data_IF_529113603414
#
_entry.id   IF_529113603414
#
_cell.length_a   1.000
_cell.length_b   1.000
_cell.length_c   1.000
_cell.angle_alpha   90.00
_cell.angle_beta   90.00
_cell.angle_gamma   90.00
#
_symmetry.space_group_name_H-M   'P 1'
#
loop_
_entity.id
_entity.type
_entity.pdbx_description
1 polymer ?
#
# COMPACT_ATOMS: atom_id res chain seq x y z
N UNK A 1 -14.66 -6.57 -17.63
CA UNK A 1 -13.18 -5.85 -16.44
C UNK A 1 -12.83 -7.33 -15.77
N UNK A 2 -13.44 -8.12 -15.34
CA UNK A 2 -12.85 -9.60 -14.79
C UNK A 2 -12.19 -10.58 -15.87
N UNK A 3 -12.92 -10.59 -16.72
CA UNK A 3 -12.18 -11.93 -17.80
C UNK A 3 -10.85 -11.34 -18.29
N UNK A 4 -10.73 -9.75 -18.34
CA UNK A 4 -9.36 -9.83 -19.18
C UNK A 4 -8.40 -10.43 -18.52
N UNK A 5 -7.93 -10.10 -17.38
CA UNK A 5 -6.95 -10.84 -16.17
C UNK A 5 -6.56 -11.90 -16.71
N UNK A 6 -7.79 -12.93 -16.82
CA UNK A 6 -7.68 -14.11 -16.40
C UNK A 6 -7.61 -15.02 -17.51
N UNK A 7 -7.77 -14.10 -19.10
CA UNK A 7 -6.96 -14.28 -20.12
C UNK A 7 -5.70 -14.12 -20.46
N UNK A 8 -5.11 -13.39 -19.35
CA UNK A 8 -3.81 -13.00 -20.00
C UNK A 8 -2.93 -14.02 -18.63
N UNK A 9 -3.77 -14.50 -17.93
CA UNK A 9 -2.59 -15.86 -16.93
C UNK A 9 -2.53 -14.82 -15.71
N UNK A 10 -3.61 -14.03 -15.57
CA UNK A 10 -3.12 -12.89 -14.12
C UNK A 10 -4.43 -13.21 -12.96
N UNK A 11 -3.95 -13.46 -11.69
CA UNK A 11 -5.07 -13.66 -10.73
C UNK A 11 -5.39 -12.29 -10.68
N UNK A 12 -6.67 -12.12 -10.09
CA UNK A 12 -7.64 -10.83 -9.36
C UNK A 12 -7.59 -11.18 -8.07
N UNK A 13 -7.20 -9.35 -7.69
CA UNK A 13 -6.49 -9.88 -6.03
C UNK A 13 -7.88 -9.74 -5.37
N UNK A 14 -8.17 -10.01 -4.45
CA UNK A 14 -9.82 -10.36 -3.15
C UNK A 14 -9.37 -10.53 -1.98
N UNK A 15 -8.48 -9.62 -1.98
CA UNK A 15 -8.12 -9.75 -0.33
C UNK A 15 -8.56 -8.00 -0.05
N UNK A 16 -7.26 -6.98 0.93
CA UNK A 16 -8.50 -5.99 1.47
C UNK A 16 -8.34 -4.80 0.22
N UNK A 17 -9.53 -4.14 0.82
CA UNK A 17 -9.24 -3.01 -0.39
C UNK A 17 -8.26 -1.97 0.84
N UNK A 18 -8.11 -0.66 -0.84
CA UNK A 18 -6.67 -0.08 -0.82
C UNK A 18 -7.14 1.24 0.82
N UNK A 19 -8.44 0.90 0.60
CA UNK A 19 -8.57 2.02 2.40
C UNK A 19 -10.55 1.32 2.39
N UNK A 20 -10.63 1.39 3.87
CA UNK A 20 -11.95 1.01 4.28
C UNK A 20 -13.44 1.35 4.19
N UNK A 21 -13.24 2.14 3.27
CA UNK A 21 -14.30 2.83 3.02
C UNK A 21 -14.69 2.75 1.54
N UNK A 22 -14.19 2.06 0.90
CA UNK A 22 -14.12 1.93 -0.32
C UNK A 22 -15.38 0.63 -0.66
N UNK A 23 -16.55 1.22 -1.78
CA UNK A 23 -17.25 -0.27 -1.71
C UNK A 23 -16.73 -1.03 -3.09
N UNK A 24 -16.88 -2.15 -2.93
CA UNK A 24 -16.68 -3.64 -3.72
C UNK A 24 -18.05 -3.68 -4.13
N UNK A 25 -17.56 -3.34 -5.52
CA UNK A 25 -18.96 -3.50 -6.66
C UNK A 25 -19.04 -5.19 -7.67
N UNK A 26 -17.77 -6.07 -7.46
CA UNK A 26 -17.46 -6.96 -8.17
C UNK A 26 -16.09 -7.72 -7.16
N UNK A 27 -15.87 -8.62 -7.63
CA UNK A 27 -14.24 -9.12 -7.80
C UNK A 27 -13.41 -8.33 -8.27
N UNK A 28 -12.53 -7.68 -6.98
CA UNK A 28 -11.31 -6.97 -7.57
C UNK A 28 -12.06 -5.41 -8.25
N UNK A 29 -13.48 -5.19 -8.00
CA UNK A 29 -14.00 -4.05 -8.67
C UNK A 29 -14.20 -3.41 -7.67
N UNK A 30 -14.12 -2.10 -7.96
CA UNK A 30 -14.08 -1.11 -6.80
C UNK A 30 -14.63 0.17 -6.83
N UNK A 31 -15.19 0.70 -5.87
CA UNK A 31 -15.25 2.80 -5.66
C UNK A 31 -14.48 3.19 -6.28
N UNK A 32 -14.39 4.23 -6.77
CA UNK A 32 -13.49 5.13 -6.49
C UNK A 32 -13.04 5.61 -4.97
N UNK A 33 -11.68 6.05 -4.63
CA UNK A 33 -11.57 7.07 -3.37
C UNK A 33 -12.49 8.28 -3.66
N UNK A 34 -12.47 8.76 -2.85
CA UNK A 34 -13.58 9.94 -2.71
C UNK A 34 -13.56 10.77 -1.01
N UNK A 35 -13.45 11.77 -1.41
CA UNK A 35 -13.46 12.53 0.19
C UNK A 35 -14.29 12.41 0.90
N UNK A 36 -15.43 12.86 0.61
CA UNK A 36 -16.70 12.51 1.74
C UNK A 36 -16.71 11.14 2.19
N UNK A 37 -16.26 9.63 1.25
CA UNK A 37 -16.55 8.60 2.07
C UNK A 37 -15.31 8.58 3.20
N UNK A 38 -14.20 8.87 3.09
CA UNK A 38 -13.22 8.86 3.84
C UNK A 38 -13.43 9.64 5.20
N UNK A 39 -13.87 10.84 5.24
CA UNK A 39 -14.43 11.74 6.37
C UNK A 39 -15.52 11.19 7.00
N UNK A 40 -16.76 10.60 6.50
CA UNK A 40 -17.48 9.54 7.38
C UNK A 40 -17.21 8.83 7.98
N UNK A 41 -16.17 8.03 7.44
CA UNK A 41 -15.29 6.70 7.88
C UNK A 41 -14.86 6.79 9.17
N UNK A 42 -13.70 8.32 8.89
CA UNK A 42 -13.67 8.41 10.31
C UNK A 42 -14.14 9.02 10.99
N UNK A 43 -15.37 9.73 11.03
CA UNK A 43 -15.89 10.32 11.69
C UNK A 43 -16.77 9.11 12.36
N UNK A 44 -17.19 8.46 11.53
CA UNK A 44 -17.69 7.52 12.11
C UNK A 44 -17.27 6.62 13.63
N UNK A 45 -15.93 6.28 12.88
CA UNK A 45 -14.58 5.26 13.87
C UNK A 45 -13.87 5.99 14.76
N UNK A 46 -13.63 6.92 14.39
CA UNK A 46 -12.83 7.48 15.84
C UNK A 46 -13.49 8.67 16.53
N UNK A 47 -12.80 9.16 17.72
CA UNK A 47 -13.34 10.06 17.97
C UNK A 47 -12.66 11.59 18.05
N UNK A 48 -11.55 11.64 16.76
CA UNK A 48 -10.60 12.64 16.35
C UNK A 48 -11.40 13.75 15.21
N UNK A 49 -11.46 14.83 15.44
CA UNK A 49 -11.73 15.76 14.02
C UNK A 49 -11.07 15.30 12.48
N UNK A 50 -12.10 14.45 11.31
CA UNK A 50 -11.56 13.84 10.73
C UNK A 50 -10.23 14.33 9.95
N UNK A 51 -10.76 15.65 9.54
CA UNK A 51 -9.03 16.38 9.12
C UNK A 51 -8.00 16.11 9.48
N UNK A 52 -7.65 15.99 10.59
CA UNK A 52 -6.33 15.67 10.95
C UNK A 52 -5.76 14.42 10.70
N UNK A 53 -6.73 13.54 10.33
CA UNK A 53 -6.47 11.80 9.79
C UNK A 53 -6.27 11.96 8.48
N UNK A 54 -6.26 12.93 7.23
CA UNK A 54 -6.45 12.84 5.76
C UNK A 54 -5.38 13.77 5.50
N UNK A 55 -4.86 13.63 4.76
CA UNK A 55 -3.44 13.78 4.37
C UNK A 55 -3.51 14.36 2.88
N UNK A 56 -4.37 15.28 2.26
CA UNK A 56 -4.43 15.61 1.11
C UNK A 56 -5.99 16.02 0.59
N UNK A 57 -6.57 16.97 -0.48
CA UNK A 57 -8.07 16.49 -1.11
C UNK A 57 -8.72 15.76 -1.75
N UNK A 58 -9.58 16.06 -2.42
CA UNK A 58 -10.48 15.45 -3.05
C UNK A 58 -9.43 14.78 -4.42
N UNK A 59 -10.02 13.79 -4.52
CA UNK A 59 -9.27 12.85 -6.08
C UNK A 59 -9.71 13.75 -7.30
N UNK A 60 -9.65 13.57 -8.66
CA UNK A 60 -10.32 13.89 -9.73
C UNK A 60 -11.38 13.25 -9.70
N UNK A 61 -12.04 12.60 -9.25
CA UNK A 61 -13.28 11.72 -9.20
C UNK A 61 -13.79 12.57 -8.34
N UNK A 62 -13.63 13.27 -7.73
CA UNK A 62 -14.56 14.48 -6.34
C UNK A 62 -14.51 15.34 -7.27
N UNK A 63 -13.48 15.78 -7.97
CA UNK A 63 -13.96 17.34 -9.40
C UNK A 63 -14.92 16.94 -10.04
N UNK A 64 -14.88 15.47 -10.80
CA UNK A 64 -15.82 15.34 -11.51
C UNK A 64 -17.37 15.24 -11.54
N UNK A 65 -17.20 15.30 -9.95
CA UNK A 65 -18.67 14.95 -9.41
C UNK A 65 -19.02 16.31 -8.86
N UNK A 66 -18.39 17.53 -8.34
CA UNK A 66 -18.43 18.45 -8.13
C UNK A 66 -19.03 19.07 -9.26
N UNK A 67 -18.61 18.95 -10.58
CA UNK A 67 -18.41 20.02 -11.99
C UNK A 67 -20.25 19.73 -12.50
N UNK A 68 -20.69 18.39 -12.02
CA UNK A 68 -21.82 17.93 -12.77
C UNK A 68 -21.62 16.56 -13.39
N UNK A 69 -20.41 16.41 -13.43
CA UNK A 69 -20.06 14.83 -14.86
C UNK A 69 -20.46 13.79 -14.06
N UNK A 70 -21.11 13.01 -13.63
CA UNK A 70 -22.07 12.25 -12.59
C UNK A 70 -21.70 10.93 -13.45
N UNK A 71 -21.78 11.34 -15.09
CA UNK A 71 -21.61 9.88 -15.85
C UNK A 71 -20.61 9.35 -16.62
N UNK A 72 -19.26 9.73 -16.04
CA UNK A 72 -18.13 9.81 -16.56
C UNK A 72 -17.59 8.91 -15.75
N UNK A 73 -17.38 7.32 -17.05
CA UNK A 73 -16.65 5.85 -16.12
C UNK A 73 -15.00 6.66 -15.51
N UNK A 74 -15.46 6.39 -14.40
CA UNK A 74 -13.96 6.06 -13.82
C UNK A 74 -13.13 4.59 -13.83
N UNK A 75 -12.16 4.72 -14.48
CA UNK A 75 -11.13 3.21 -14.42
C UNK A 75 -9.58 3.51 -14.23
N UNK A 76 -9.50 3.29 -12.75
CA UNK A 76 -7.64 2.95 -12.11
C UNK A 76 -7.61 1.18 -12.18
N UNK A 77 -6.76 1.19 -13.43
CA UNK A 77 -6.41 -0.64 -13.33
C UNK A 77 -5.24 -0.47 -12.85
N UNK A 78 -4.88 -1.11 -11.14
CA UNK A 78 -3.62 -1.30 -10.60
C UNK A 78 -2.76 -2.72 -10.71
N UNK A 79 -2.27 -2.47 -11.20
CA UNK A 79 -1.29 -4.06 -11.10
C UNK A 79 -0.18 -3.82 -10.83
N UNK A 80 -0.02 -5.49 -10.02
CA UNK A 80 0.75 -6.01 -9.06
C UNK A 80 2.09 -6.01 -10.06
N UNK A 81 3.05 -6.23 -8.96
CA UNK A 81 4.41 -6.26 -9.67
C UNK A 81 4.78 -7.98 -9.52
N UNK A 82 4.04 -8.50 -8.43
CA UNK A 82 4.21 -10.22 -8.93
C UNK A 82 2.53 -10.65 -8.91
N UNK A 83 2.05 -12.04 -8.88
CA UNK A 83 1.13 -12.71 -8.51
C UNK A 83 1.64 -13.82 -7.61
N UNK A 84 0.60 -14.14 -6.75
CA UNK A 84 0.14 -15.14 -5.64
C UNK A 84 -0.73 -16.00 -5.81
N UNK A 85 -0.79 -17.07 -5.76
CA UNK A 85 -2.34 -17.96 -5.16
C UNK A 85 -3.06 -17.39 -4.65
N UNK A 86 -2.25 -17.11 -3.15
CA UNK A 86 -3.05 -16.69 -2.41
C UNK A 86 -3.67 -15.69 -2.28
N UNK A 87 -3.50 -14.65 -3.31
CA UNK A 87 -4.11 -13.72 -3.38
C UNK A 87 -5.90 -13.40 -3.91
N UNK A 88 -6.13 -14.49 -4.45
CA UNK A 88 -7.00 -15.32 -4.98
C UNK A 88 -7.94 -15.99 -4.05
N UNK A 89 -7.29 -16.41 -3.13
CA UNK A 89 -8.04 -17.45 -2.39
C UNK A 89 -8.79 -17.46 -1.05
N UNK A 90 -10.20 -17.41 -1.25
CA UNK A 90 -11.16 -17.00 -0.79
C UNK A 90 -11.32 -18.19 0.47
N UNK A 91 -10.64 -19.11 0.87
CA UNK A 91 -10.35 -20.19 2.14
C UNK A 91 -10.94 -19.40 3.45
N UNK A 92 -11.45 -19.66 4.32
CA UNK A 92 -11.44 -19.12 5.35
C UNK A 92 -10.69 -19.52 6.30
N UNK A 93 -10.31 -19.09 7.11
CA UNK A 93 -8.95 -19.48 8.43
C UNK A 93 -9.68 -19.83 9.42
N UNK A 94 -9.63 -20.36 10.12
CA UNK A 94 -10.54 -21.23 11.34
C UNK A 94 -10.00 -20.73 12.50
N UNK A 95 -11.19 -20.15 13.24
CA UNK A 95 -10.44 -19.01 14.49
C UNK A 95 -9.63 -18.20 14.44
N UNK A 96 -9.73 -16.75 13.28
CA UNK A 96 -8.68 -15.99 13.19
C UNK A 96 -10.04 -14.84 12.38
N UNK A 97 -10.06 -13.80 12.92
CA UNK A 97 -11.09 -12.75 12.53
C UNK A 97 -10.21 -11.77 11.67
N UNK A 98 -10.72 -10.72 10.73
CA UNK A 98 -10.34 -10.10 10.08
C UNK A 98 -9.70 -8.85 10.89
N UNK A 99 -10.48 -9.12 12.16
CA UNK A 99 -10.00 -7.63 12.76
C UNK A 99 -8.58 -8.26 13.34
N UNK A 100 -8.28 -9.61 13.82
CA UNK A 100 -7.11 -10.03 13.76
C UNK A 100 -5.87 -9.69 13.15
N UNK A 101 -6.15 -10.17 11.70
CA UNK A 101 -4.60 -9.82 10.74
C UNK A 101 -5.11 -8.83 10.48
N UNK A 102 -5.65 -7.82 10.41
CA UNK A 102 -5.46 -6.56 10.11
C UNK A 102 -5.02 -5.54 11.56
N UNK A 103 -5.39 -6.06 12.72
CA UNK A 103 -4.32 -5.53 13.71
C UNK A 103 -3.31 -5.82 13.62
N UNK A 104 -2.84 -6.87 13.24
CA UNK A 104 -1.53 -7.88 13.05
C UNK A 104 -0.93 -6.83 11.83
N UNK A 105 -1.38 -6.80 10.76
CA UNK A 105 -0.90 -6.15 9.84
C UNK A 105 -0.69 -4.51 10.17
N UNK A 106 -1.30 -3.59 10.79
CA UNK A 106 -0.91 -2.69 11.30
C UNK A 106 0.06 -2.21 11.90
N UNK A 107 0.60 -3.57 13.18
CA UNK A 107 1.55 -3.70 14.01
C UNK A 107 2.67 -3.77 13.19
N UNK A 108 2.90 -4.78 12.45
CA UNK A 108 4.48 -4.62 11.36
C UNK A 108 4.14 -3.32 10.55
N UNK A 109 3.29 -2.83 10.31
CA UNK A 109 3.55 -1.65 9.25
C UNK A 109 4.05 -0.20 10.26
N UNK A 110 3.82 -0.35 11.84
CA UNK A 110 4.13 0.68 12.86
C UNK A 110 5.78 0.40 12.83
N UNK A 111 5.90 -1.09 13.19
CA UNK A 111 7.27 -2.10 13.34
C UNK A 111 7.81 -1.49 12.56
N UNK A 112 7.90 -1.41 11.14
CA UNK A 112 8.69 -1.01 9.82
C UNK A 112 8.97 0.07 9.50
N UNK A 113 7.84 0.99 9.99
CA UNK A 113 7.82 2.78 9.90
C UNK A 113 8.95 3.64 10.73
N UNK A 114 8.64 2.78 12.34
CA UNK A 114 9.07 3.32 13.20
C UNK A 114 11.17 2.86 13.10
N UNK A 115 11.43 1.72 11.89
CA UNK A 115 12.93 1.33 11.97
C UNK A 115 13.57 2.35 10.71
N UNK A 116 12.36 2.30 9.97
CA UNK A 116 12.65 3.27 9.01
C UNK A 116 12.46 5.13 9.04
N UNK A 117 11.71 5.61 10.17
CA UNK A 117 12.08 6.76 10.53
C UNK A 117 12.97 7.14 11.48
N UNK A 118 13.45 6.41 12.27
CA UNK A 118 14.66 6.04 12.92
C UNK A 118 16.17 6.27 12.45
N UNK A 119 16.14 5.34 11.45
CA UNK A 119 17.46 5.26 10.11
C UNK A 119 17.75 7.06 9.77
N UNK A 120 15.67 7.30 8.48
CA UNK A 120 15.82 8.94 8.40
C UNK A 120 16.03 9.50 9.25
N UNK A 121 16.20 9.45 10.16
CA UNK A 121 16.54 10.90 11.57
C UNK A 121 17.76 11.10 11.36
N UNK A 122 18.61 9.52 11.66
CA UNK A 122 19.91 9.52 11.86
C UNK A 122 20.52 10.36 11.05
N UNK A 123 20.28 9.90 9.52
CA UNK A 123 21.01 10.39 8.58
C UNK A 123 20.62 12.01 8.25
N UNK A 124 19.52 12.33 8.40
CA UNK A 124 18.92 13.43 7.66
C UNK A 124 20.06 14.56 8.15
N UNK A 125 20.44 14.65 8.98
CA UNK A 125 21.88 16.12 8.41
C UNK A 125 22.74 15.65 7.62
N UNK A 126 22.84 14.41 7.14
CA UNK A 126 23.94 14.82 6.50
C UNK A 126 24.01 14.37 4.85
N UNK A 127 22.54 13.90 5.06
CA UNK A 127 21.75 14.05 3.32
C UNK A 127 21.89 15.04 2.59
N UNK A 128 22.61 15.64 2.15
CA UNK A 128 22.79 16.79 1.68
C UNK A 128 22.85 16.97 -0.29
N UNK A 129 22.61 15.99 -0.74
CA UNK A 129 22.21 15.16 -2.07
C UNK A 129 20.47 15.06 -2.38
N UNK A 130 20.28 16.47 -2.91
CA UNK A 130 18.78 16.32 -2.84
C UNK A 130 17.55 15.34 -3.92
N UNK A 131 18.46 13.54 -4.09
CA UNK A 131 17.82 13.04 -4.88
C UNK A 131 16.32 12.96 -5.31
N UNK A 132 15.90 12.43 -6.38
CA UNK A 132 14.42 12.03 -6.18
C UNK A 132 14.08 10.98 -5.46
N UNK A 133 15.35 10.09 -5.00
CA UNK A 133 14.94 8.55 -4.03
C UNK A 133 14.77 9.26 -2.79
N UNK A 134 15.55 10.35 -2.44
CA UNK A 134 15.86 10.52 -0.86
C UNK A 134 14.45 11.76 -0.48
N UNK A 135 13.72 12.41 -1.86
CA UNK A 135 12.89 12.99 -1.50
C UNK A 135 11.18 12.52 -1.74
N UNK A 136 11.68 11.03 -2.29
CA UNK A 136 9.75 10.18 -2.75
C UNK A 136 10.02 9.65 -1.03
N UNK A 137 10.98 8.71 -0.84
CA UNK A 137 11.54 8.45 0.33
C UNK A 137 10.86 9.50 1.59
N UNK A 138 11.59 9.87 2.16
CA UNK A 138 11.14 11.10 3.03
C UNK A 138 9.61 11.30 2.79
N UNK A 139 9.50 11.58 1.98
CA UNK A 139 7.75 12.35 1.76
C UNK A 139 6.84 11.35 1.97
N UNK A 140 6.95 10.21 1.43
CA UNK A 140 6.10 8.56 1.47
C UNK A 140 5.98 8.36 3.27
N UNK A 141 7.60 8.32 4.02
CA UNK A 141 7.96 7.73 5.15
C UNK A 141 6.73 8.71 6.12
N UNK A 142 6.56 9.92 5.98
CA UNK A 142 6.40 11.25 6.88
C UNK A 142 4.84 10.89 6.27
N UNK A 143 4.49 10.75 5.45
CA UNK A 143 3.03 10.50 4.59
C UNK A 143 2.03 9.15 6.03
N UNK A 144 2.64 8.25 5.73
CA UNK A 144 2.38 7.20 6.61
C UNK A 144 2.63 7.19 8.38
N UNK A 145 3.48 7.92 8.85
CA UNK A 145 3.70 7.97 10.05
C UNK A 145 2.11 8.68 10.55
N UNK A 146 1.67 9.93 10.14
CA UNK A 146 0.58 10.77 10.47
C UNK A 146 -0.78 10.08 11.36
N UNK A 147 -1.14 8.72 10.86
CA UNK A 147 -2.37 8.32 10.67
C UNK A 147 -2.47 6.44 11.51
N UNK A 148 -1.53 5.93 12.13
CA UNK A 148 -1.61 4.97 12.78
C UNK A 148 -2.44 4.36 13.86
N UNK A 149 -2.05 5.44 15.04
CA UNK A 149 -3.67 5.55 16.15
C UNK A 149 -4.60 4.99 15.78
N UNK A 150 -5.01 6.43 14.50
CA UNK A 150 -6.66 6.37 14.13
C UNK A 150 -6.87 5.14 13.48
N UNK A 151 -5.99 4.62 12.33
CA UNK A 151 -6.19 3.64 11.54
C UNK A 151 -6.84 2.46 12.40
N UNK A 152 -6.07 2.39 13.95
CA UNK A 152 -5.83 1.25 14.54
C UNK A 152 -7.58 1.61 15.15
N UNK A 153 -7.55 2.74 15.87
CA UNK A 153 -8.95 2.56 16.53
C UNK A 153 -9.97 2.33 15.80
N UNK A 154 -9.93 2.84 14.40
CA UNK A 154 -11.37 2.45 13.68
C UNK A 154 -11.52 0.99 13.14
N UNK A 155 -10.02 0.62 13.08
CA UNK A 155 -10.36 -0.97 13.24
C UNK A 155 -11.25 -1.85 14.26
N UNK A 156 -10.75 -1.39 15.73
CA UNK A 156 -11.36 -1.51 16.85
C UNK A 156 -12.53 -1.36 16.75
N UNK A 157 -13.69 -0.29 16.42
CA UNK A 157 -14.43 0.02 16.63
C UNK A 157 -15.40 -0.13 15.04
N UNK A 158 -15.20 -0.80 14.29
CA UNK A 158 -15.90 -1.31 13.08
C UNK A 158 -15.86 -2.98 13.26
N UNK A 159 -17.69 -3.06 13.70
CA UNK A 159 -17.64 -4.52 13.80
C UNK A 159 -17.43 -5.24 12.47
N UNK A 160 -17.80 -5.01 11.22
CA UNK A 160 -17.40 -5.70 10.16
C UNK A 160 -16.62 -6.40 9.88
N UNK A 161 -15.20 -5.82 10.87
CA UNK A 161 -14.09 -6.61 11.20
C UNK A 161 -13.88 -7.99 11.85
N UNK A 162 -15.37 -8.14 12.57
CA UNK A 162 -15.03 -9.14 13.26
C UNK A 162 -15.40 -10.16 12.56
N UNK A 163 -15.61 -10.85 11.37
CA UNK A 163 -15.68 -11.54 10.45
C UNK A 163 -14.71 -12.66 9.91
N UNK A 164 -14.77 -13.95 9.98
CA UNK A 164 -13.77 -15.11 9.81
C UNK A 164 -12.93 -14.11 8.78
N UNK A 165 -11.75 -14.32 8.87
CA UNK A 165 -10.40 -14.11 7.68
C UNK A 165 -10.66 -14.75 6.76
N UNK A 166 -10.04 -14.42 5.16
CA UNK A 166 -9.60 -15.11 4.09
C UNK A 166 -8.21 -15.56 4.30
N UNK A 167 -7.62 -16.41 3.54
CA UNK A 167 -6.40 -16.62 3.15
C UNK A 167 -5.91 -15.44 2.18
N UNK A 168 -6.76 -14.54 1.49
CA UNK A 168 -6.31 -13.54 0.50
C UNK A 168 -6.39 -12.60 1.63
N UNK A 169 -7.28 -11.92 2.66
CA UNK A 169 -7.48 -10.64 2.84
C UNK A 169 -5.86 -11.24 3.98
N UNK A 170 -5.53 -12.34 4.10
CA UNK A 170 -4.52 -12.49 5.52
C UNK A 170 -3.28 -12.27 4.43
N UNK A 171 -3.17 -12.75 3.15
CA UNK A 171 -1.98 -12.55 2.60
C UNK A 171 -1.73 -11.09 2.06
N UNK A 172 -2.55 -9.65 2.02
CA UNK A 172 -2.49 -8.80 1.53
C UNK A 172 -2.34 -7.91 2.53
N UNK A 173 -2.64 -8.05 4.10
CA UNK A 173 -2.66 -7.17 5.03
C UNK A 173 -1.12 -7.75 5.69
N UNK A 174 -0.45 -9.16 5.72
CA UNK A 174 0.56 -9.56 6.27
C UNK A 174 1.61 -9.07 5.44
N UNK A 175 1.66 -9.36 4.19
CA UNK A 175 2.41 -9.83 3.00
C UNK A 175 2.71 -9.00 1.97
N UNK A 176 1.62 -8.35 1.13
CA UNK A 176 1.16 -7.14 0.42
C UNK A 176 1.90 -6.25 0.75
N UNK A 177 1.03 -5.41 1.85
CA UNK A 177 1.32 -4.37 2.22
C UNK A 177 2.75 -3.70 2.61
N UNK A 178 3.63 -5.00 3.61
CA UNK A 178 4.54 -5.08 3.33
C UNK A 178 6.30 -4.90 2.16
N UNK A 179 5.71 -5.60 1.44
CA UNK A 179 6.33 -5.11 0.02
C UNK A 179 5.94 -4.13 -0.45
N UNK A 180 4.96 -3.45 -0.41
CA UNK A 180 4.78 -1.87 -0.67
C UNK A 180 5.71 -0.72 -0.15
N UNK A 181 5.71 -1.44 1.26
CA UNK A 181 6.56 -0.64 2.07
C UNK A 181 8.22 -0.86 1.97
N UNK A 182 8.73 -2.18 1.93
CA UNK A 182 10.00 -2.46 1.21
C UNK A 182 10.30 -1.58 -0.13
N UNK A 183 9.90 -1.28 -1.03
CA UNK A 183 9.57 -0.50 -1.75
C UNK A 183 10.26 0.96 -1.69
N UNK A 184 9.49 1.75 -0.65
CA UNK A 184 10.06 3.25 0.17
C UNK A 184 11.38 2.98 0.55
N UNK A 185 11.73 1.68 1.26
CA UNK A 185 13.24 1.44 1.99
C UNK A 185 14.13 1.47 1.13
N UNK A 186 14.06 0.66 0.03
CA UNK A 186 14.54 0.60 -1.10
C UNK A 186 14.86 1.53 -1.86
N UNK A 187 13.95 2.93 -1.99
CA UNK A 187 14.24 4.16 -2.16
C UNK A 187 15.38 5.05 -1.39
N UNK A 188 15.05 4.93 0.10
CA UNK A 188 16.11 5.18 0.89
C UNK A 188 17.78 4.62 0.62
N UNK A 189 17.46 3.39 0.53
CA UNK A 189 18.96 2.78 0.45
C UNK A 189 19.30 3.28 -0.75
N UNK A 190 18.78 3.75 -2.27
CA UNK A 190 19.58 4.28 -3.30
C UNK A 190 19.85 5.73 -3.21
N UNK A 191 19.10 6.04 -2.30
CA UNK A 191 19.38 7.43 -1.58
C UNK A 191 20.66 7.82 -1.01
N UNK A 192 21.09 6.56 -0.06
CA UNK A 192 22.22 6.47 0.47
C UNK A 192 23.32 6.03 0.09
N UNK A 193 23.34 5.55 -1.12
CA UNK A 193 24.70 4.79 -2.38
C UNK A 193 24.25 6.16 -3.22
N UNK A 194 23.90 6.99 -3.40
CA UNK A 194 24.02 8.22 -4.22
C UNK A 194 25.02 8.96 -3.10
N UNK A 195 24.29 9.31 -2.18
CA UNK A 195 24.82 10.13 -0.68
C UNK A 195 26.55 9.93 -0.68
N UNK A 196 26.69 8.40 -0.68
CA UNK A 196 27.90 8.28 -0.57
C UNK A 196 28.75 8.47 -1.52
N UNK A 197 28.32 8.51 -2.83
CA UNK A 197 29.84 8.92 -3.90
C UNK A 197 29.59 10.23 -3.62
N UNK A 198 29.01 11.54 -3.13
CA UNK A 198 29.64 12.75 -2.85
C UNK A 198 30.67 12.67 -1.99
N UNK A 199 31.86 14.05 -2.53
CA UNK A 199 32.56 14.09 -1.92
C UNK A 199 32.97 14.83 -0.74
N UNK A 200 31.75 15.23 -0.26
CA UNK A 200 31.19 15.41 1.29
C UNK A 200 30.83 14.58 2.05
N UNK A 201 30.46 13.26 1.89
CA UNK A 201 29.45 12.10 2.35
C UNK A 201 30.69 11.98 3.84
N UNK A 202 29.58 11.61 4.93
CA UNK A 202 29.86 11.03 6.23
C UNK A 202 29.59 9.89 5.67
N UNK A 203 30.88 9.22 4.92
CA UNK A 203 30.76 7.85 4.62
C UNK A 203 30.38 6.91 5.94
N UNK A 204 31.42 6.82 6.42
CA UNK A 204 30.90 6.13 8.35
C UNK A 204 29.59 6.01 8.46
N UNK A 205 28.76 7.37 8.72
CA UNK A 205 27.53 7.15 8.99
C UNK A 205 26.72 6.37 8.11
N UNK A 206 26.28 7.20 6.72
CA UNK A 206 25.75 6.07 5.61
C UNK A 206 26.27 4.92 5.48
N UNK A 207 27.28 4.51 5.62
CA UNK A 207 27.63 2.75 5.36
C UNK A 207 26.84 1.90 6.37
N UNK A 208 26.87 2.47 7.75
CA UNK A 208 26.43 1.97 8.94
C UNK A 208 25.02 2.06 8.83
N UNK A 209 24.39 3.19 8.41
CA UNK A 209 23.07 3.26 8.68
C UNK A 209 22.45 1.83 7.12
N UNK A 210 23.28 2.34 6.36
CA UNK A 210 22.97 1.55 5.02
C UNK A 210 22.99 -0.15 5.34
N UNK A 211 24.06 -0.72 6.35
CA UNK A 211 23.98 -2.02 6.62
C UNK A 211 22.71 -2.68 7.63
N UNK A 212 22.31 -1.49 8.50
CA UNK A 212 21.27 -1.56 9.52
C UNK A 212 19.92 -1.89 8.38
N UNK A 213 20.06 -0.95 7.29
CA UNK A 213 18.84 -1.04 6.57
C UNK A 213 18.39 -2.31 5.65
N UNK A 214 19.75 -2.84 5.32
CA UNK A 214 20.20 -3.67 4.67
C UNK A 214 19.64 -4.79 5.47
N UNK A 215 20.24 -5.28 6.52
CA UNK A 215 19.74 -6.51 7.25
C UNK A 215 17.86 -6.41 7.80
N UNK A 216 17.52 -5.50 7.52
CA UNK A 216 15.93 -5.18 7.89
C UNK A 216 15.51 -5.47 6.89
N UNK A 217 16.02 -5.25 5.43
CA UNK A 217 15.13 -5.24 3.96
C UNK A 217 15.23 -7.16 3.89
N UNK A 218 16.36 -8.01 4.07
CA UNK A 218 16.26 -9.04 4.09
C UNK A 218 15.88 -9.81 5.02
N UNK A 219 15.48 -9.10 6.48
CA UNK A 219 14.96 -10.07 6.97
C UNK A 219 12.91 -10.30 6.55
N UNK A 220 12.91 -8.72 6.36
CA UNK A 220 11.71 -8.72 5.14
C UNK A 220 11.28 -9.84 4.12
N UNK A 221 12.04 -9.51 3.28
CA UNK A 221 12.24 -10.31 2.33
C UNK A 221 11.82 -11.66 2.64
N UNK A 222 13.17 -12.36 3.41
CA UNK A 222 12.83 -13.83 3.58
C UNK A 222 11.27 -13.97 4.58
N UNK A 223 10.58 -13.11 5.27
CA UNK A 223 8.94 -13.17 5.83
C UNK A 223 8.63 -13.36 4.60
N UNK A 224 8.75 -12.84 3.60
CA UNK A 224 7.39 -12.37 2.53
C UNK A 224 7.80 -14.47 1.67
N UNK A 225 9.15 -14.62 1.31
CA UNK A 225 9.65 -15.69 0.27
C UNK A 225 9.11 -17.05 0.98
N UNK A 226 8.90 -17.12 2.22
CA UNK A 226 8.33 -17.93 3.07
C UNK A 226 7.04 -17.94 3.26
N UNK A 227 6.42 -16.98 3.19
CA UNK A 227 5.16 -17.15 3.56
C UNK A 227 4.01 -16.62 2.44
N UNK A 228 4.94 -16.24 1.21
CA UNK A 228 4.15 -15.75 0.27
C UNK A 228 4.22 -16.14 -1.01
N UNK A 229 4.20 -17.63 -1.78
CA UNK A 229 4.55 -18.31 -3.18
C UNK A 229 4.13 -17.28 -4.13
N UNK A 230 4.97 -16.35 -5.19
CA UNK A 230 4.73 -15.20 -5.77
C UNK A 230 5.87 -15.87 -7.19
N UNK A 231 5.20 -15.14 -8.38
CA UNK A 231 6.10 -15.36 -9.63
C UNK A 231 5.70 -13.74 -10.24
N UNK A 232 6.80 -13.47 -10.48
CA UNK A 232 6.82 -12.26 -11.21
C UNK A 232 5.61 -12.53 -12.28
N UNK A 233 5.33 -10.81 -12.88
CA UNK A 233 4.03 -10.69 -14.02
C UNK A 233 5.61 -10.11 -15.15
N UNK A 234 4.92 -10.51 -16.34
CA UNK A 234 5.71 -10.22 -17.57
C UNK A 234 4.91 -8.77 -17.80
N UNK A 235 5.51 -7.46 -17.87
CA UNK A 235 5.16 -6.37 -17.92
C UNK A 235 4.53 -6.51 -19.56
N UNK A 236 4.36 -7.04 -20.54
CA UNK A 236 3.39 -7.16 -21.92
C UNK A 236 2.42 -7.33 -21.15
N UNK A 237 1.80 -8.05 -20.15
CA UNK A 237 0.63 -8.68 -19.60
C UNK A 237 0.02 -7.63 -18.95
N UNK A 238 0.84 -6.46 -18.31
CA UNK A 238 0.88 -5.79 -17.54
C UNK A 238 -0.08 -4.47 -18.52
N UNK A 239 1.39 -4.27 -19.53
CA UNK A 239 0.36 -3.32 -20.36
C UNK A 239 -0.87 -3.93 -21.52
N UNK A 240 -1.02 -5.48 -21.14
CA UNK A 240 -1.96 -5.67 -21.96
C UNK A 240 -2.76 -5.62 -21.47
N UNK A 241 -3.66 -6.03 -19.73
CA UNK A 241 -4.26 -5.92 -19.10
C UNK A 241 -5.03 -4.18 -18.56
N UNK A 242 -4.03 -3.23 -18.59
CA UNK A 242 -4.47 -2.07 -18.68
C UNK A 242 -5.28 -0.96 -20.17
N UNK A 243 -4.83 -1.51 -21.09
CA UNK A 243 -5.18 -1.29 -22.36
C UNK A 243 -6.30 -2.12 -22.73
N UNK A 244 -6.83 -3.10 -22.59
CA UNK A 244 -7.41 -4.05 -22.81
C UNK A 244 -8.73 -3.42 -21.73
N UNK A 245 -8.29 -3.13 -20.42
CA UNK A 245 -9.47 -2.30 -19.65
C UNK A 245 -9.94 -1.12 -20.25
N UNK A 246 -8.90 -0.15 -20.86
CA UNK A 246 -9.43 1.33 -21.02
C UNK A 246 -10.47 0.60 -22.47
N UNK A 247 -10.21 -0.40 -23.32
CA UNK A 247 -10.52 -0.52 -24.46
C UNK A 247 -11.84 -0.88 -24.82
N UNK A 248 -12.29 -2.22 -23.27
CA UNK A 248 -13.56 -2.21 -22.77
C UNK A 248 -14.58 -1.11 -22.46
N UNK A 249 -14.23 -0.32 -21.87
CA UNK A 249 -15.13 0.58 -21.10
C UNK A 249 -14.89 1.92 -22.26
N UNK A 250 -14.57 1.87 -23.26
CA UNK A 250 -14.51 3.10 -24.19
C UNK A 250 -16.22 2.62 -24.70
N UNK A 251 -16.78 4.00 -25.06
CA UNK A 251 -18.01 4.04 -25.41
C UNK A 251 -17.98 3.71 -26.86
N UNK A 252 -19.16 2.62 -27.81
CA UNK A 252 -18.91 2.15 -28.95
C UNK A 252 -19.81 2.97 -30.05
#
# INVERSE_FOLDING_TARGET
LERLPSSLGLFLAKGEAEAPWITRYASAIFSPLNLPSAYDYYEKYTHSNPVTMMSGGGTSFDYLEEIGLNKTIFLMAELPYFQSPMVTNDTIIPNITRRDVLLQGLDKDNESNAILMYLLTQIKPVMTFNSSFYRASRSLLELYNTTAASRRQAVLNDNSTLVPVTVASQADALYISMFYKMLIASMLDRAIIWQIQQPSADRKLLENARIELENHLDDWINDIEQNLPYTPIRIRNLVQAQLGAMLTVLPK
#
